data_IF_407232374020
#
_entry.id   IF_407232374020
#
_cell.length_a   1.000
_cell.length_b   1.000
_cell.length_c   1.000
_cell.angle_alpha   90.00
_cell.angle_beta   90.00
_cell.angle_gamma   90.00
#
_symmetry.space_group_name_H-M   'P 1'
#
loop_
_entity.id
_entity.type
_entity.pdbx_description
1 polymer ?
#
# COMPACT_ATOMS: atom_id res chain seq x y z
N UNK A 1 -3.44 -9.30 7.30
CA UNK A 1 -4.76 -10.32 7.38
C UNK A 1 -5.27 -10.05 9.05
N UNK A 2 -4.16 -10.25 9.57
CA UNK A 2 -4.81 -10.07 11.13
C UNK A 2 -5.26 -8.90 11.76
N UNK A 3 -4.78 -7.71 11.24
CA UNK A 3 -5.50 -6.43 11.34
C UNK A 3 -6.55 -5.91 10.81
N UNK A 4 -7.39 -7.18 9.68
CA UNK A 4 -8.66 -6.95 8.93
C UNK A 4 -9.54 -8.05 9.63
N UNK A 5 -8.75 -8.97 10.67
CA UNK A 5 -10.16 -9.77 11.41
C UNK A 5 -10.11 -9.15 12.77
N UNK A 6 -9.03 -8.39 13.25
CA UNK A 6 -9.08 -7.38 14.48
C UNK A 6 -10.44 -6.22 14.47
N UNK A 7 -10.15 -5.80 13.57
CA UNK A 7 -11.22 -4.63 12.94
C UNK A 7 -12.38 -5.31 12.83
N UNK A 8 -12.68 -6.36 12.20
CA UNK A 8 -14.12 -6.92 12.04
C UNK A 8 -14.54 -7.23 13.33
N UNK A 9 -13.53 -7.79 14.42
CA UNK A 9 -13.91 -8.84 15.57
C UNK A 9 -14.18 -7.04 16.50
N UNK A 10 -13.11 -5.57 16.20
CA UNK A 10 -13.76 -4.79 16.70
C UNK A 10 -15.26 -4.26 16.23
N UNK A 11 -15.56 -4.16 15.35
CA UNK A 11 -17.09 -3.38 14.32
C UNK A 11 -18.25 -4.34 15.19
N UNK A 12 -17.81 -6.08 15.47
CA UNK A 12 -18.74 -6.88 15.89
C UNK A 12 -19.39 -6.85 17.31
N UNK A 13 -17.89 -6.16 18.11
CA UNK A 13 -18.20 -5.67 19.85
C UNK A 13 -18.88 -4.60 20.04
N UNK A 14 -18.56 -3.41 18.55
CA UNK A 14 -18.54 -1.97 19.22
C UNK A 14 -20.22 -2.13 18.76
N UNK A 15 -20.50 -2.74 17.71
CA UNK A 15 -21.88 -2.82 16.98
C UNK A 15 -22.53 -4.08 16.93
N UNK A 16 -23.13 -4.57 17.76
CA UNK A 16 -23.61 -6.24 17.66
C UNK A 16 -24.94 -6.47 17.04
N UNK A 17 -25.68 -5.45 16.59
CA UNK A 17 -26.66 -5.40 15.50
C UNK A 17 -26.83 -4.31 14.80
N UNK A 18 -26.49 -4.87 13.54
CA UNK A 18 -26.86 -3.38 12.59
C UNK A 18 -27.35 -3.80 11.05
N UNK A 19 -27.57 -3.00 10.79
CA UNK A 19 -28.34 -3.24 9.48
C UNK A 19 -27.03 -3.25 8.07
N UNK A 20 -27.37 -3.95 6.97
CA UNK A 20 -26.45 -3.85 5.95
C UNK A 20 -25.80 -2.30 5.41
N UNK A 21 -26.57 -1.69 5.37
CA UNK A 21 -26.66 -0.13 5.32
C UNK A 21 -25.95 0.51 6.28
N UNK A 22 -25.86 0.57 7.48
CA UNK A 22 -25.25 0.98 8.81
C UNK A 22 -24.21 0.46 8.46
N UNK A 23 -23.59 -0.84 8.26
CA UNK A 23 -22.25 -1.06 7.96
C UNK A 23 -21.65 -0.42 7.04
N UNK A 24 -21.94 -0.33 5.67
CA UNK A 24 -21.91 0.01 4.11
C UNK A 24 -21.30 1.46 4.66
N UNK A 25 -22.13 2.56 5.36
CA UNK A 25 -22.12 3.84 5.93
C UNK A 25 -20.76 4.08 6.93
N UNK A 26 -20.98 3.12 7.60
CA UNK A 26 -19.58 2.92 9.14
C UNK A 26 -17.90 2.53 8.11
N UNK A 27 -18.15 1.52 7.00
CA UNK A 27 -17.08 1.44 6.34
C UNK A 27 -16.47 2.39 5.58
N UNK A 28 -18.07 3.24 4.66
CA UNK A 28 -17.52 4.71 3.74
C UNK A 28 -16.57 5.45 4.67
N UNK A 29 -17.57 5.85 5.78
CA UNK A 29 -16.61 7.26 7.10
C UNK A 29 -15.63 6.59 7.40
N UNK A 30 -14.85 5.67 7.49
CA UNK A 30 -13.88 4.89 7.83
C UNK A 30 -12.51 4.84 6.87
N UNK A 31 -12.90 4.87 6.01
CA UNK A 31 -12.19 5.06 4.74
C UNK A 31 -12.00 6.63 4.41
N UNK A 32 -12.82 7.22 4.48
CA UNK A 32 -12.69 9.01 4.01
C UNK A 32 -11.48 9.21 5.13
N UNK A 33 -12.12 9.15 6.38
CA UNK A 33 -11.24 9.26 7.71
C UNK A 33 -9.55 9.24 7.17
N UNK A 34 -9.10 8.00 6.76
CA UNK A 34 -8.27 7.50 6.37
C UNK A 34 -7.82 8.04 5.61
N UNK A 35 -8.25 8.42 4.44
CA UNK A 35 -8.00 9.16 3.17
C UNK A 35 -7.51 10.49 3.73
N UNK A 36 -8.28 11.00 4.41
CA UNK A 36 -8.23 12.28 4.99
C UNK A 36 -6.64 12.53 5.76
N UNK A 37 -6.45 11.38 6.42
CA UNK A 37 -5.20 11.54 7.22
C UNK A 37 -4.37 11.34 6.74
N UNK A 38 -4.04 10.19 5.15
CA UNK A 38 -2.99 9.62 4.65
C UNK A 38 -2.83 10.91 3.59
N UNK A 39 -4.01 11.99 3.15
CA UNK A 39 -3.78 13.51 2.66
C UNK A 39 -2.86 13.92 3.20
N UNK A 40 -3.19 14.30 4.40
CA UNK A 40 -2.33 15.55 5.30
C UNK A 40 -1.08 14.62 5.63
N UNK A 41 -0.76 13.47 5.75
CA UNK A 41 0.69 13.22 5.86
C UNK A 41 1.79 13.41 4.55
N UNK A 42 0.91 12.81 3.37
CA UNK A 42 1.57 13.17 2.29
C UNK A 42 1.88 14.43 1.91
N UNK A 43 1.15 15.17 2.04
CA UNK A 43 1.95 16.52 1.92
C UNK A 43 3.48 17.32 2.43
N UNK A 44 3.91 16.75 2.99
CA UNK A 44 4.48 16.63 3.95
C UNK A 44 6.24 16.00 3.47
N UNK A 45 6.30 14.88 2.64
CA UNK A 45 7.05 13.99 1.91
C UNK A 45 7.46 13.80 0.60
N UNK A 46 6.31 14.58 -0.36
CA UNK A 46 6.45 14.62 -1.64
C UNK A 46 7.86 14.89 -2.19
N UNK A 47 8.55 15.20 -1.89
CA UNK A 47 9.95 16.09 -2.02
C UNK A 47 11.20 14.74 -1.71
N UNK A 48 11.00 13.87 -0.91
CA UNK A 48 11.49 12.49 -0.48
C UNK A 48 11.75 11.77 -1.11
N UNK A 49 10.83 11.34 -2.12
CA UNK A 49 10.20 10.16 -3.06
C UNK A 49 11.89 10.17 -4.30
N UNK A 50 12.66 9.53 -4.09
CA UNK A 50 13.54 9.09 -5.03
C UNK A 50 13.58 7.40 -5.38
N UNK A 51 13.66 7.88 -6.85
CA UNK A 51 13.89 6.52 -8.02
C UNK A 51 15.28 5.82 -7.85
N UNK A 52 15.38 4.13 -7.84
CA UNK A 52 16.70 3.86 -7.91
C UNK A 52 16.48 2.70 -8.15
N UNK A 53 17.71 1.94 -7.93
CA UNK A 53 17.68 0.19 -8.07
C UNK A 53 18.45 -0.55 -6.94
N UNK A 54 17.85 -1.79 -6.71
CA UNK A 54 18.37 -2.83 -5.72
C UNK A 54 18.79 -4.16 -6.80
N UNK A 55 19.47 -4.16 -6.74
CA UNK A 55 20.04 -5.56 -7.77
C UNK A 55 19.38 -5.89 -9.08
N UNK A 56 19.79 -4.59 -9.53
CA UNK A 56 19.40 -4.35 -10.71
C UNK A 56 17.82 -3.84 -10.95
N UNK A 57 16.74 -3.91 -10.22
CA UNK A 57 15.42 -4.12 -10.14
C UNK A 57 15.71 -2.59 -9.86
N UNK A 58 14.40 -1.79 -10.65
CA UNK A 58 13.85 -0.64 -10.63
C UNK A 58 12.52 -0.69 -9.94
N UNK A 59 12.79 0.77 -9.32
CA UNK A 59 11.66 1.27 -7.91
C UNK A 59 11.72 2.33 -8.01
N UNK A 60 10.53 2.92 -8.10
CA UNK A 60 10.01 4.11 -7.94
C UNK A 60 10.03 5.03 -6.56
N UNK A 61 10.38 4.53 -5.60
CA UNK A 61 10.60 4.79 -4.15
C UNK A 61 11.35 3.96 -3.36
N UNK A 62 11.89 4.35 -2.15
CA UNK A 62 12.67 3.63 -1.34
C UNK A 62 11.86 2.75 -0.36
N UNK A 63 10.86 2.81 -0.72
CA UNK A 63 9.55 1.95 0.22
C UNK A 63 8.91 0.83 -0.56
N UNK A 64 8.75 1.09 -1.98
CA UNK A 64 8.72 -0.03 -2.50
C UNK A 64 9.97 -1.10 -2.33
N UNK A 65 11.39 -0.57 -2.89
CA UNK A 65 12.76 -1.47 -2.61
C UNK A 65 12.38 -1.89 -0.86
N UNK A 66 12.11 -1.74 0.22
CA UNK A 66 11.96 -1.61 1.33
C UNK A 66 10.68 -3.10 1.79
N UNK A 67 9.84 -2.87 0.48
CA UNK A 67 8.55 -4.04 0.75
C UNK A 67 9.42 -5.30 -0.13
N UNK A 68 10.11 -5.39 -1.27
CA UNK A 68 10.54 -6.08 -1.50
C UNK A 68 11.63 -6.71 -0.77
N UNK A 69 12.64 -6.34 -0.71
CA UNK A 69 13.71 -6.84 0.30
C UNK A 69 13.02 -7.44 1.89
N UNK A 70 12.02 -6.64 2.35
CA UNK A 70 11.12 -7.92 3.38
C UNK A 70 10.92 -8.59 3.02
N UNK A 71 9.93 -9.08 1.70
CA UNK A 71 9.36 -10.18 1.44
C UNK A 71 10.06 -11.07 1.22
N UNK A 72 10.81 -10.48 0.10
CA UNK A 72 11.93 -11.79 -0.95
C UNK A 72 13.44 -12.41 0.29
N UNK A 73 13.75 -11.08 1.28
CA UNK A 73 15.43 -12.03 1.86
C UNK A 73 15.02 -12.36 3.57
N UNK A 74 13.47 -11.16 4.03
CA UNK A 74 13.47 -11.82 5.37
C UNK A 74 12.62 -12.71 5.49
N UNK A 75 11.14 -12.46 4.99
CA UNK A 75 9.99 -13.50 4.76
C UNK A 75 10.45 -14.87 4.03
N UNK A 76 11.41 -15.07 3.20
CA UNK A 76 11.51 -16.11 2.12
C UNK A 76 10.02 -16.42 1.10
N UNK A 77 9.79 -14.93 0.82
CA UNK A 77 8.30 -15.19 -0.24
C UNK A 77 8.99 -14.53 -1.29
N UNK A 78 8.84 -14.79 -2.32
CA UNK A 78 9.18 -14.19 -4.20
C UNK A 78 8.48 -12.83 -4.05
N UNK A 79 9.09 -11.93 -4.42
CA UNK A 79 8.13 -10.97 -4.74
C UNK A 79 8.46 -10.67 -6.48
N UNK A 80 7.49 -10.49 -7.36
CA UNK A 80 7.67 -10.10 -8.65
C UNK A 80 7.00 -8.18 -8.85
N UNK A 81 7.99 -7.64 -9.80
CA UNK A 81 7.67 -6.33 -10.05
C UNK A 81 6.19 -7.00 -10.63
N UNK A 82 5.07 -6.23 -10.74
CA UNK A 82 4.10 -6.29 -11.79
C UNK A 82 4.31 -5.46 -13.04
N UNK A 83 4.51 -6.02 -14.14
CA UNK A 83 4.38 -5.67 -15.75
C UNK A 83 3.36 -5.64 -16.43
N UNK A 84 2.77 -6.43 -15.64
CA UNK A 84 1.66 -7.50 -16.73
C UNK A 84 0.12 -7.01 -16.42
N UNK A 85 -0.03 -6.84 -15.23
CA UNK A 85 -1.68 -7.14 -14.61
C UNK A 85 -2.05 -5.55 -14.38
N UNK A 86 -3.10 -5.25 -15.59
CA UNK A 86 -3.23 -3.83 -15.54
C UNK A 86 -4.87 -4.02 -14.92
N UNK A 87 -4.69 -2.95 -13.93
CA UNK A 87 -6.72 -2.61 -13.12
C UNK A 87 -7.09 -1.42 -13.30
N UNK A 88 -8.50 -1.87 -14.06
CA UNK A 88 -9.35 -0.55 -14.20
C UNK A 88 -9.46 -0.19 -13.13
N UNK A 89 -9.94 0.93 -12.89
CA UNK A 89 -10.75 2.00 -12.20
C UNK A 89 -11.32 3.22 -12.55
N UNK A 90 -12.29 3.82 -12.26
CA UNK A 90 -13.23 4.72 -12.34
C UNK A 90 -12.61 6.04 -11.71
N UNK A 91 -11.56 6.98 -12.33
CA UNK A 91 -11.20 8.01 -11.53
C UNK A 91 -12.06 9.16 -11.35
N UNK A 92 -11.56 10.00 -10.61
CA UNK A 92 -12.56 11.16 -9.53
C UNK A 92 -13.27 12.28 -10.91
N UNK A 93 -12.52 11.86 -12.34
CA UNK A 93 -13.49 12.72 -13.85
C UNK A 93 -14.55 11.93 -14.28
N UNK A 94 -14.61 10.88 -13.49
CA UNK A 94 -16.00 9.85 -14.30
C UNK A 94 -15.30 9.15 -15.26
N UNK A 95 -14.04 9.05 -15.62
CA UNK A 95 -13.33 8.69 -17.15
C UNK A 95 -12.55 6.84 -16.37
N UNK A 96 -12.95 5.79 -16.99
CA UNK A 96 -12.40 4.78 -16.44
C UNK A 96 -10.53 4.86 -17.12
N UNK A 97 -9.81 4.41 -16.10
CA UNK A 97 -8.24 4.36 -16.00
C UNK A 97 -8.25 3.27 -15.82
N UNK A 98 -6.80 2.80 -15.78
CA UNK A 98 -5.99 1.68 -15.43
C UNK A 98 -4.70 1.78 -15.27
N UNK A 99 -4.74 1.17 -13.73
CA UNK A 99 -3.16 1.16 -13.15
C UNK A 99 -2.59 -0.17 -13.11
N UNK A 100 -1.29 -0.13 -12.92
CA UNK A 100 -0.41 -1.22 -12.79
C UNK A 100 -0.06 -1.31 -10.91
N UNK A 101 -0.60 -2.51 -10.55
CA UNK A 101 -0.36 -2.29 -8.33
C UNK A 101 1.45 -2.62 -9.09
N UNK A 102 2.13 -2.13 -7.99
CA UNK A 102 3.42 -2.41 -7.96
C UNK A 102 4.00 -4.15 -8.07
N UNK A 103 3.28 -4.80 -7.05
CA UNK A 103 3.97 -5.94 -6.94
C UNK A 103 3.00 -7.12 -7.08
N UNK A 104 3.52 -8.70 -7.63
CA UNK A 104 2.21 -9.57 -7.19
C UNK A 104 3.34 -10.63 -5.88
N UNK A 105 3.07 -11.04 -5.11
CA UNK A 105 3.46 -11.55 -3.69
C UNK A 105 2.54 -12.61 -3.12
N UNK A 106 3.27 -13.85 -3.23
CA UNK A 106 2.13 -14.80 -3.25
C UNK A 106 0.53 -14.83 -3.93
N UNK A 107 0.79 -14.52 -5.32
CA UNK A 107 -0.24 -14.63 -6.10
C UNK A 107 -1.08 -13.39 -5.42
N UNK A 108 -0.61 -12.33 -5.10
CA UNK A 108 -1.66 -10.93 -4.70
C UNK A 108 -0.86 -10.01 -5.37
N UNK A 109 -1.99 -9.40 -5.88
CA UNK A 109 -1.77 -7.93 -6.10
C UNK A 109 -1.23 -7.14 -4.91
N UNK A 110 -0.38 -6.33 -4.71
CA UNK A 110 -0.06 -5.03 -3.76
C UNK A 110 0.86 -3.74 -4.59
N UNK A 111 -0.14 -3.03 -3.96
CA UNK A 111 0.19 -1.19 -3.99
C UNK A 111 0.64 -0.88 -2.79
N UNK A 112 1.98 -0.11 -3.24
CA UNK A 112 2.81 0.52 -2.07
C UNK A 112 2.65 2.05 -1.90
N UNK A 113 1.53 3.02 -1.16
CA UNK A 113 1.29 4.19 -1.17
C UNK A 113 2.12 5.18 -0.11
N UNK A 114 2.94 6.06 -0.57
CA UNK A 114 3.86 6.67 0.32
C UNK A 114 3.37 7.86 0.36
N UNK A 115 2.44 8.22 -0.82
CA UNK A 115 1.98 9.63 -0.98
C UNK A 115 0.40 8.95 -1.55
N UNK A 116 -0.47 9.65 -1.37
CA UNK A 116 -1.73 9.48 -1.30
C UNK A 116 -2.40 10.65 -2.00
N UNK A 117 -3.32 10.17 -3.23
CA UNK A 117 -3.91 11.05 -4.28
C UNK A 117 -5.25 10.61 -3.87
N UNK A 118 -5.93 11.74 -4.31
CA UNK A 118 -7.38 11.45 -4.86
C UNK A 118 -8.05 10.06 -5.24
N UNK A 119 -7.54 10.03 -6.09
CA UNK A 119 -7.30 8.41 -7.22
C UNK A 119 -7.39 7.60 -6.78
N UNK A 120 -6.18 7.29 -5.54
CA UNK A 120 -5.25 6.26 -5.38
C UNK A 120 -6.79 5.35 -4.10
N UNK A 121 -7.76 6.91 -3.78
CA UNK A 121 -8.78 6.13 -2.47
C UNK A 121 -9.68 5.65 -3.47
N UNK A 122 -10.25 5.99 -4.52
CA UNK A 122 -10.67 5.03 -5.52
C UNK A 122 -10.83 3.88 -6.08
N UNK A 123 -8.97 3.80 -6.35
CA UNK A 123 -8.82 2.77 -6.85
C UNK A 123 -8.66 1.38 -5.58
N UNK A 124 -8.48 2.17 -4.17
CA UNK A 124 -8.67 1.36 -2.92
C UNK A 124 -10.27 0.58 -2.72
N UNK A 125 -11.04 1.53 -2.91
CA UNK A 125 -12.39 1.42 -2.66
C UNK A 125 -13.26 0.40 -3.86
N UNK A 126 -12.48 0.67 -4.58
CA UNK A 126 -13.17 -0.51 -6.45
C UNK A 126 -12.21 -1.41 -6.23
N UNK A 127 -11.33 -1.78 -5.79
CA UNK A 127 -10.38 -3.04 -5.53
C UNK A 127 -10.18 -3.61 -4.23
N UNK A 128 -10.82 -3.72 -3.30
CA UNK A 128 -10.99 -4.16 -2.21
C UNK A 128 -9.42 -5.15 -1.83
N UNK A 129 -9.74 -6.32 -3.29
CA UNK A 129 -8.83 -7.77 -3.08
C UNK A 129 -7.17 -7.15 -3.74
N UNK A 130 -6.60 -5.95 -3.79
CA UNK A 130 -5.41 -5.30 -3.77
C UNK A 130 -5.17 -5.06 -2.31
N UNK A 131 -4.08 -5.15 -1.78
CA UNK A 131 -3.82 -5.09 -1.23
C UNK A 131 -2.66 -3.72 -0.70
N UNK A 132 -2.89 -2.82 -0.02
CA UNK A 132 -2.49 -1.18 -0.27
C UNK A 132 -1.60 -1.25 0.89
N UNK A 133 -0.38 -0.99 0.80
CA UNK A 133 0.44 -1.02 2.02
C UNK A 133 0.98 0.72 2.11
N UNK A 134 0.70 1.20 3.03
CA UNK A 134 1.16 2.86 3.60
C UNK A 134 2.10 2.90 4.33
N UNK A 135 2.24 3.92 5.24
CA UNK A 135 2.67 4.40 6.03
C UNK A 135 2.41 3.66 7.28
N UNK A 136 1.59 3.21 7.62
CA UNK A 136 0.91 2.17 8.78
C UNK A 136 1.94 0.94 8.98
N UNK A 137 1.98 0.26 7.36
CA UNK A 137 2.52 -0.98 7.28
C UNK A 137 3.96 -0.81 7.17
N UNK A 138 4.46 -0.08 6.43
CA UNK A 138 5.87 0.49 5.67
C UNK A 138 6.98 0.72 6.91
N UNK A 139 6.49 1.52 7.66
CA UNK A 139 6.96 2.17 8.84
C UNK A 139 7.76 1.01 9.88
N UNK A 140 7.07 0.16 9.95
CA UNK A 140 7.62 -1.02 11.18
C UNK A 140 8.56 -2.47 9.52
N UNK A 141 7.94 -2.40 8.73
CA UNK A 141 8.60 -3.65 7.65
C UNK A 141 10.38 -2.37 7.62
N UNK A 142 10.48 -1.25 7.48
CA UNK A 142 11.69 -0.43 7.33
C UNK A 142 12.52 -0.49 8.49
N UNK A 143 11.27 -0.38 9.87
CA UNK A 143 12.63 -0.87 11.14
C UNK A 143 13.51 -2.19 11.25
N UNK A 144 12.18 -2.81 10.65
CA UNK A 144 12.84 -4.54 10.78
C UNK A 144 14.08 -4.40 9.69
N UNK A 145 14.23 -3.80 8.55
CA UNK A 145 15.34 -3.85 7.70
C UNK A 145 16.32 -3.62 8.86
N UNK A 146 16.04 -1.91 8.99
CA UNK A 146 17.33 -1.36 9.65
C UNK A 146 18.10 -2.66 10.37
N UNK A 147 17.32 -3.40 11.64
CA UNK A 147 17.77 -4.37 12.23
C UNK A 147 18.35 -5.71 11.50
N UNK A 148 17.58 -5.72 10.52
CA UNK A 148 18.48 -7.25 9.73
C UNK A 148 19.41 -7.00 8.46
N UNK A 149 18.91 -6.08 7.90
CA UNK A 149 19.22 -5.61 6.47
C UNK A 149 20.12 -4.12 6.97
N UNK A 150 21.08 -4.25 7.67
CA UNK A 150 21.83 -2.67 8.47
C UNK A 150 22.34 -1.77 6.88
N UNK A 151 22.37 -1.58 6.17
CA UNK A 151 23.17 -1.44 4.70
C UNK A 151 21.96 -1.93 3.95
N UNK A 152 21.03 -1.49 3.83
CA UNK A 152 19.86 -2.02 2.48
C UNK A 152 19.95 -0.73 2.40
N UNK A 153 19.61 0.49 2.75
CA UNK A 153 19.55 1.60 2.11
C UNK A 153 21.04 2.45 1.18
N UNK A 154 21.84 1.62 1.85
CA UNK A 154 23.16 1.85 0.73
C UNK A 154 23.56 1.26 -0.36
N UNK A 155 22.55 0.00 -0.47
CA UNK A 155 22.18 -0.67 -1.64
C UNK A 155 21.74 -0.15 -2.75
N UNK A 156 20.40 0.78 -1.93
CA UNK A 156 19.80 1.72 -3.11
C UNK A 156 20.24 2.34 -3.65
N UNK A 157 20.32 1.96 -4.88
CA UNK A 157 21.38 2.95 -6.63
C UNK A 157 20.36 4.03 -6.75
N UNK A 158 20.75 5.72 -6.65
CA UNK A 158 20.08 6.41 -7.35
C UNK A 158 19.57 6.32 -8.63
N UNK A 159 19.08 6.59 -9.54
CA UNK A 159 18.98 6.90 -10.95
C UNK A 159 18.20 8.42 -11.10
N UNK A 160 18.17 8.45 -12.16
CA UNK A 160 17.76 9.48 -12.82
C UNK A 160 16.43 9.68 -13.64
#
# INVERSE_FOLDING_TARGET
>A
MAKDIRMMVKIKKVMPIVTVEEMEEYISEQTDLRYEELKRNASIKKSVIKKGTIRGIKFDSKWEAAVYLYYNDIKGIPVERNTVVKVPYTAADGKVRNFYPDFIIAGRLVEVKGYFRENDALKMEQHPEIEFLTAAEIKPIIKELDIKLPNWKNDYLPRS
#
